data_IF_738253909915
#
_entry.id   IF_738253909915
#
_cell.length_a   1.000
_cell.length_b   1.000
_cell.length_c   1.000
_cell.angle_alpha   90.00
_cell.angle_beta   90.00
_cell.angle_gamma   90.00
#
_symmetry.space_group_name_H-M   'P 1'
#
loop_
_entity.id
_entity.type
_entity.pdbx_description
1 polymer ?
#
# COMPACT_ATOMS: atom_id res chain seq x y z
N UNK A 1 25.61 9.72 -3.40
CA UNK A 1 24.25 10.40 -2.78
C UNK A 1 24.20 11.34 -3.49
N UNK A 2 23.10 11.72 -4.38
CA UNK A 2 22.25 12.97 -4.90
C UNK A 2 21.94 13.54 -3.05
N UNK A 3 23.01 15.33 -3.10
CA UNK A 3 22.27 16.14 -2.30
C UNK A 3 20.77 15.86 -1.80
N UNK A 4 20.60 15.74 -0.72
CA UNK A 4 18.41 15.92 -0.86
C UNK A 4 18.52 17.42 -0.96
N UNK A 5 17.30 17.50 -1.53
CA UNK A 5 16.35 19.12 -1.92
C UNK A 5 15.46 19.23 -1.17
N UNK A 6 15.25 20.16 -1.31
CA UNK A 6 13.74 20.56 -0.59
C UNK A 6 12.97 19.71 -1.45
N UNK A 7 12.48 19.97 -2.78
CA UNK A 7 11.79 18.92 -4.28
C UNK A 7 11.98 17.75 -3.85
N UNK A 8 12.97 17.06 -3.78
CA UNK A 8 12.91 15.54 -3.55
C UNK A 8 12.67 15.33 -2.27
N UNK A 9 12.52 15.86 -0.75
CA UNK A 9 12.10 15.40 0.29
C UNK A 9 10.69 15.77 0.55
N UNK A 10 9.82 16.97 0.03
CA UNK A 10 8.17 17.51 -0.52
C UNK A 10 8.09 16.22 -1.28
N UNK A 11 8.08 15.80 -2.32
CA UNK A 11 8.12 14.96 -3.41
C UNK A 11 8.07 13.13 -2.75
N UNK A 12 8.82 13.36 -1.90
CA UNK A 12 8.86 11.82 -1.12
C UNK A 12 7.65 11.89 -0.16
N UNK A 13 8.13 12.43 0.74
CA UNK A 13 7.60 12.52 1.87
C UNK A 13 6.01 13.20 1.87
N UNK A 14 5.53 14.27 1.12
CA UNK A 14 3.80 14.44 1.00
C UNK A 14 3.23 14.29 -0.51
N UNK A 15 4.00 14.18 -1.27
CA UNK A 15 3.70 13.91 -2.43
C UNK A 15 3.54 12.78 -2.97
N UNK A 16 4.33 11.49 -2.85
CA UNK A 16 4.23 10.43 -3.07
C UNK A 16 2.81 9.79 -2.20
N UNK A 17 3.04 10.08 -1.29
CA UNK A 17 1.87 9.13 0.01
C UNK A 17 0.21 9.61 -0.65
N UNK A 18 0.09 11.32 -1.36
CA UNK A 18 -1.32 11.69 -1.54
C UNK A 18 -1.15 10.87 -3.08
N UNK A 19 -0.35 10.60 -4.27
CA UNK A 19 -0.35 10.34 -5.53
C UNK A 19 -0.75 8.67 -4.94
N UNK A 20 -0.16 8.24 -4.14
CA UNK A 20 -0.44 6.62 -3.68
C UNK A 20 -2.48 6.54 -3.22
N UNK A 21 -2.07 7.77 -2.24
CA UNK A 21 -3.82 7.40 -1.89
C UNK A 21 -4.89 7.81 -2.83
N UNK A 22 -4.44 8.83 -3.61
CA UNK A 22 -5.60 8.84 -5.16
C UNK A 22 -6.49 7.71 -5.45
N UNK A 23 -5.41 6.34 -5.64
CA UNK A 23 -5.88 5.05 -5.83
C UNK A 23 -6.69 4.38 -4.96
N UNK A 24 -6.41 4.67 -4.03
CA UNK A 24 -7.61 4.46 -2.65
C UNK A 24 -8.60 5.35 -2.76
N UNK A 25 -8.90 6.53 -3.27
CA UNK A 25 -9.96 7.15 -3.34
C UNK A 25 -11.08 6.50 -3.84
N UNK A 26 -9.99 6.06 -5.61
CA UNK A 26 -10.79 5.42 -6.19
C UNK A 26 -11.39 4.23 -5.89
N UNK A 27 -10.56 3.34 -5.19
CA UNK A 27 -11.22 1.64 -5.31
C UNK A 27 -11.98 1.60 -4.19
N UNK A 28 -12.14 2.32 -3.00
CA UNK A 28 -12.91 2.87 -2.11
C UNK A 28 -14.24 3.42 -2.06
N UNK A 29 -14.16 3.88 -3.15
CA UNK A 29 -15.13 4.69 -3.62
C UNK A 29 -16.35 3.88 -4.64
N UNK A 30 -15.53 3.21 -5.44
CA UNK A 30 -16.37 2.20 -6.24
C UNK A 30 -16.74 1.12 -5.85
N UNK A 31 -16.03 0.32 -4.42
CA UNK A 31 -16.73 -0.43 -3.36
C UNK A 31 -17.87 -0.04 -2.64
N UNK A 32 -17.53 0.91 -2.31
CA UNK A 32 -18.91 1.83 -0.97
C UNK A 32 -19.97 1.55 -2.81
N UNK A 33 -20.07 2.49 -3.87
CA UNK A 33 -21.10 2.34 -4.80
C UNK A 33 -21.42 0.93 -4.52
N UNK A 34 -20.65 -0.57 -5.37
CA UNK A 34 -21.29 -1.45 -5.82
C UNK A 34 -22.24 -2.00 -4.00
N UNK A 35 -21.26 -1.89 -2.97
CA UNK A 35 -21.41 -2.85 -2.00
C UNK A 35 -23.22 -2.02 -1.28
N UNK A 36 -23.02 -0.34 -1.22
CA UNK A 36 -24.42 0.24 -0.91
C UNK A 36 -25.18 1.02 -1.96
N UNK A 37 -25.00 1.04 -2.92
CA UNK A 37 -25.55 2.17 -3.73
C UNK A 37 -25.19 3.37 -3.70
N UNK A 38 -24.36 3.75 -2.92
CA UNK A 38 -23.62 5.37 -2.37
C UNK A 38 -22.36 5.36 -2.38
N UNK A 39 -21.89 6.61 -1.99
CA UNK A 39 -20.61 6.82 -1.05
C UNK A 39 -20.73 7.07 -0.08
N UNK A 40 -19.66 6.31 0.53
CA UNK A 40 -19.40 6.51 2.19
C UNK A 40 -18.20 6.94 2.62
N UNK A 41 -18.01 8.32 3.63
CA UNK A 41 -17.11 9.12 3.51
C UNK A 41 -16.29 8.45 4.51
N UNK A 42 -16.26 7.36 5.45
CA UNK A 42 -16.32 6.85 6.26
C UNK A 42 -15.19 5.56 5.98
N UNK A 43 -15.31 4.76 5.36
CA UNK A 43 -14.55 3.63 4.64
C UNK A 43 -13.18 4.32 3.77
N UNK A 44 -13.68 5.53 2.63
CA UNK A 44 -13.00 6.29 2.29
C UNK A 44 -11.99 6.52 2.92
N UNK A 45 -12.07 7.87 3.64
CA UNK A 45 -11.06 8.32 4.59
C UNK A 45 -10.01 7.14 5.15
N UNK A 46 -10.92 6.14 5.48
CA UNK A 46 -9.86 5.08 6.72
C UNK A 46 -8.82 4.61 5.79
N UNK A 47 -9.15 4.28 3.98
CA UNK A 47 -8.35 3.82 3.65
C UNK A 47 -7.17 4.59 2.90
N UNK A 48 -7.91 5.66 2.84
CA UNK A 48 -6.74 6.99 2.43
C UNK A 48 -5.63 7.57 3.28
N UNK A 49 -6.69 7.68 4.53
CA UNK A 49 -5.40 8.18 5.61
C UNK A 49 -4.82 7.19 6.18
N UNK A 50 -4.95 5.65 5.72
CA UNK A 50 -3.93 4.54 6.11
C UNK A 50 -2.59 4.53 4.91
N UNK A 51 -3.27 5.02 3.67
CA UNK A 51 -2.19 4.73 2.82
C UNK A 51 -0.99 5.71 3.29
N UNK A 52 -1.92 7.36 2.90
CA UNK A 52 -0.85 8.11 3.54
C UNK A 52 0.26 7.93 4.69
N UNK A 53 -0.39 7.72 5.90
CA UNK A 53 0.63 7.61 6.77
C UNK A 53 1.35 6.34 6.75
N UNK A 54 1.26 5.51 5.93
CA UNK A 54 1.72 4.38 5.91
C UNK A 54 2.86 4.12 5.08
N UNK A 55 2.53 5.08 4.04
CA UNK A 55 3.93 5.47 2.95
C UNK A 55 4.52 6.60 3.31
N UNK A 56 3.67 7.59 3.80
CA UNK A 56 4.29 8.61 4.59
C UNK A 56 5.32 8.38 5.76
N UNK A 57 4.99 7.38 6.74
CA UNK A 57 6.23 7.59 7.32
C UNK A 57 7.22 6.67 7.42
N UNK A 58 6.99 5.62 6.32
CA UNK A 58 7.96 4.66 6.29
C UNK A 58 9.06 5.45 5.36
N UNK A 59 8.73 6.83 3.99
CA UNK A 59 9.66 7.53 3.71
C UNK A 59 10.26 8.50 4.18
N UNK A 60 9.37 9.50 5.65
CA UNK A 60 9.96 10.30 6.89
C UNK A 60 10.88 9.27 7.18
N UNK A 61 10.86 8.25 7.75
CA UNK A 61 12.25 7.80 8.03
C UNK A 61 13.75 7.54 7.25
N UNK A 62 13.00 7.23 6.00
CA UNK A 62 14.33 6.56 5.30
C UNK A 62 14.85 8.34 5.15
N UNK A 63 14.07 9.52 4.96
CA UNK A 63 14.73 10.85 5.30
C UNK A 63 15.39 11.12 6.11
N UNK A 64 14.54 10.50 7.23
CA UNK A 64 15.65 10.87 8.51
C UNK A 64 17.10 10.44 8.47
N UNK A 65 17.10 9.46 7.93
CA UNK A 65 18.47 8.36 8.09
C UNK A 65 19.12 9.17 6.91
N UNK A 66 18.57 9.30 6.12
CA UNK A 66 20.02 9.70 5.04
C UNK A 66 20.07 11.70 5.14
N UNK A 67 19.13 12.29 5.30
CA UNK A 67 19.61 13.56 5.78
C UNK A 67 20.66 13.49 7.57
N UNK A 68 19.81 12.59 8.10
CA UNK A 68 21.28 13.01 9.47
C UNK A 68 21.94 12.24 9.08
N UNK A 69 22.26 11.89 8.09
CA UNK A 69 24.45 11.45 7.46
C UNK A 69 24.99 12.94 6.94
N UNK A 70 23.92 14.36 6.86
CA UNK A 70 25.10 15.36 6.34
C UNK A 70 25.61 15.71 7.57
N UNK A 71 25.88 17.41 7.76
CA UNK A 71 26.35 18.07 8.08
C UNK A 71 25.28 18.59 9.35
N UNK A 72 25.41 19.82 9.92
CA UNK A 72 24.56 20.04 10.86
C UNK A 72 23.72 21.32 10.45
N UNK A 73 24.45 21.81 9.34
CA UNK A 73 23.98 23.02 8.98
C UNK A 73 23.00 22.89 7.70
N UNK A 74 23.34 21.48 7.53
CA UNK A 74 21.89 20.86 6.09
C UNK A 74 20.96 20.48 7.24
N UNK A 75 21.23 19.69 8.40
CA UNK A 75 20.25 19.25 8.95
C UNK A 75 19.09 20.35 9.65
N UNK A 76 19.57 21.77 10.02
CA UNK A 76 19.07 22.64 10.43
C UNK A 76 18.01 23.21 9.73
N UNK A 77 18.39 23.28 8.23
CA UNK A 77 17.79 23.73 6.81
C UNK A 77 16.25 22.77 6.57
N UNK A 78 16.68 21.51 6.90
CA UNK A 78 15.34 20.15 6.85
C UNK A 78 14.24 20.51 8.25
N UNK A 79 15.13 20.94 9.38
CA UNK A 79 13.71 20.98 10.43
C UNK A 79 12.32 21.38 10.05
N UNK A 80 12.31 22.54 9.14
CA UNK A 80 10.71 23.44 9.27
C UNK A 80 9.97 22.09 8.26
N UNK A 81 10.96 21.00 7.29
CA UNK A 81 10.02 20.28 6.53
C UNK A 81 9.66 18.73 7.43
N UNK A 82 10.78 18.38 8.29
CA UNK A 82 10.30 17.32 9.08
C UNK A 82 9.41 17.60 10.20
N UNK A 83 8.73 18.93 10.77
CA UNK A 83 7.52 19.42 11.56
C UNK A 83 6.52 19.40 10.24
N UNK A 84 6.70 20.09 8.99
CA UNK A 84 5.73 19.75 8.22
C UNK A 84 5.16 18.51 8.24
N UNK A 85 6.13 17.79 7.66
CA UNK A 85 5.74 16.28 7.52
C UNK A 85 5.18 15.54 8.47
N UNK A 86 5.66 15.94 10.06
CA UNK A 86 4.76 15.16 11.26
C UNK A 86 3.48 15.81 11.41
N UNK A 87 3.47 16.65 10.96
CA UNK A 87 2.20 17.91 11.14
C UNK A 87 0.98 17.04 10.16
N UNK A 88 1.97 16.74 8.77
CA UNK A 88 0.54 16.66 8.16
C UNK A 88 0.19 14.80 8.26
N UNK A 89 1.59 14.00 8.59
CA UNK A 89 0.92 12.77 9.22
C UNK A 89 -0.04 12.57 10.78
N UNK A 90 0.22 13.43 11.11
CA UNK A 90 -0.46 13.74 12.56
C UNK A 90 -2.00 14.05 12.21
N UNK A 91 -1.90 14.92 11.43
CA UNK A 91 -3.65 15.54 10.80
C UNK A 91 -4.21 13.96 10.54
N UNK A 92 -3.39 13.48 9.30
CA UNK A 92 -4.28 12.35 8.86
C UNK A 92 -4.88 10.88 9.79
N UNK A 93 -3.63 10.97 11.02
CA UNK A 93 -3.80 10.28 11.92
C UNK A 93 -5.37 10.67 12.68
N UNK A 94 -5.70 12.09 13.03
CA UNK A 94 -6.17 12.48 13.53
C UNK A 94 -7.79 12.19 12.50
N UNK A 95 -8.04 12.17 11.46
CA UNK A 95 -9.02 12.34 10.12
C UNK A 95 -8.71 10.23 10.51
N UNK A 96 -8.13 9.79 10.79
CA UNK A 96 -8.63 8.11 10.60
C UNK A 96 -8.97 8.00 11.80
N UNK A 97 -8.71 8.26 13.25
CA UNK A 97 -9.53 8.25 14.57
C UNK A 97 -11.15 8.69 14.28
N UNK A 98 -10.91 9.69 13.51
CA UNK A 98 -12.36 10.25 13.76
C UNK A 98 -13.08 9.26 12.68
N UNK A 99 -12.94 9.01 11.22
CA UNK A 99 -13.45 7.97 10.54
C UNK A 99 -13.66 6.74 11.47
N UNK A 100 -12.69 6.41 12.08
CA UNK A 100 -12.51 4.62 13.28
C UNK A 100 -13.86 5.02 14.44
N UNK A 101 -14.15 6.06 14.39
CA UNK A 101 -15.08 6.02 16.12
C UNK A 101 -16.70 6.62 15.45
N UNK A 102 -16.26 6.57 13.91
CA UNK A 102 -17.78 6.97 13.18
C UNK A 102 -18.08 5.58 12.65
N UNK A 103 -17.48 4.64 12.62
CA UNK A 103 -17.31 3.43 11.73
C UNK A 103 -18.03 2.42 12.75
N UNK A 104 -18.31 0.72 12.36
CA UNK A 104 -18.47 0.02 13.45
C UNK A 104 -17.36 -0.32 14.25
N UNK A 105 -17.06 -0.98 15.62
CA UNK A 105 -15.78 -1.01 16.10
C UNK A 105 -15.26 -2.64 15.26
N UNK A 106 -16.32 -3.30 14.29
CA UNK A 106 -15.22 -4.47 13.35
C UNK A 106 -14.14 -3.71 12.57
N UNK A 107 -14.94 -2.44 12.44
CA UNK A 107 -14.05 -1.22 10.73
C UNK A 107 -12.53 -1.64 11.23
N UNK A 108 -12.48 -1.29 12.55
CA UNK A 108 -10.82 -0.96 13.35
C UNK A 108 -9.99 -2.28 13.90
N UNK A 109 -10.97 -3.44 13.71
CA UNK A 109 -10.20 -4.40 14.31
C UNK A 109 -9.40 -5.07 12.70
N UNK A 110 -10.71 -4.81 11.73
CA UNK A 110 -9.91 -5.01 10.30
C UNK A 110 -8.90 -4.22 9.72
N UNK A 111 -9.23 -2.60 9.77
CA UNK A 111 -8.28 -1.65 9.60
C UNK A 111 -6.82 -2.34 10.29
N UNK A 112 -6.62 -2.30 11.46
CA UNK A 112 -5.60 -2.95 12.23
C UNK A 112 -4.89 -3.93 11.23
N UNK A 113 -5.65 -4.93 11.27
CA UNK A 113 -5.15 -6.30 10.52
C UNK A 113 -4.24 -5.89 9.40
N UNK A 114 -4.70 -4.88 8.77
CA UNK A 114 -4.18 -4.46 7.33
C UNK A 114 -3.23 -3.62 7.16
N UNK A 115 -3.26 -2.72 8.53
CA UNK A 115 -2.46 -1.11 8.29
C UNK A 115 -1.63 -1.86 9.07
N UNK A 116 -1.42 -2.56 10.50
CA UNK A 116 -0.58 -2.59 11.71
C UNK A 116 1.13 -3.26 10.48
N UNK A 117 0.34 -4.08 10.08
CA UNK A 117 1.88 -5.10 8.74
C UNK A 117 2.66 -3.74 8.28
N UNK A 118 1.98 -2.77 7.22
CA UNK A 118 2.29 -1.53 7.04
C UNK A 118 3.35 -0.60 7.57
N UNK A 119 2.34 -0.89 8.84
CA UNK A 119 3.39 0.38 10.00
C UNK A 119 4.81 0.08 11.11
N UNK A 120 4.73 -1.87 10.80
CA UNK A 120 5.88 -2.32 10.98
C UNK A 120 6.58 -2.90 9.89
N UNK A 121 6.65 -1.85 8.92
CA UNK A 121 7.31 -2.61 7.89
C UNK A 121 8.77 -2.56 7.62
N UNK A 122 9.50 -1.75 8.26
CA UNK A 122 10.79 -1.42 8.25
C UNK A 122 11.34 -1.88 9.65
N UNK A 123 10.43 -2.32 10.68
CA UNK A 123 10.87 -2.06 12.17
C UNK A 123 11.47 -3.42 12.52
N UNK A 124 12.86 -3.74 13.27
CA UNK A 124 12.89 -4.83 13.23
C UNK A 124 12.21 -5.46 14.99
N UNK A 125 11.30 -6.41 14.58
CA UNK A 125 10.23 -7.02 15.28
C UNK A 125 11.46 -8.43 15.59
N UNK A 126 11.59 -7.94 17.48
CA UNK A 126 11.91 -9.55 17.81
C UNK A 126 10.94 -10.23 18.56
N UNK A 127 10.51 -11.18 17.85
CA UNK A 127 9.78 -12.27 17.71
C UNK A 127 9.63 -12.78 19.24
N UNK A 128 11.05 -13.17 19.62
CA UNK A 128 11.07 -13.31 21.39
C UNK A 128 10.39 -12.09 22.15
N UNK A 129 10.84 -11.31 22.40
CA UNK A 129 10.05 -10.25 23.17
C UNK A 129 8.46 -10.03 22.97
N UNK A 130 8.32 -10.08 21.64
CA UNK A 130 6.52 -10.22 21.49
C UNK A 130 6.50 -11.06 22.37
N UNK A 131 6.72 -12.44 21.80
CA UNK A 131 6.42 -13.77 22.65
C UNK A 131 6.06 -13.50 24.24
N UNK A 132 7.23 -12.87 24.72
CA UNK A 132 7.75 -12.68 26.21
C UNK A 132 6.40 -11.67 26.83
N UNK A 133 6.26 -10.63 25.56
CA UNK A 133 5.15 -9.41 26.22
C UNK A 133 3.78 -10.21 25.77
N UNK A 134 3.46 -11.06 25.19
CA UNK A 134 2.23 -11.36 24.84
C UNK A 134 2.16 -12.51 26.02
N UNK A 135 2.91 -13.34 25.96
CA UNK A 135 2.89 -14.69 27.40
C UNK A 135 2.72 -13.49 28.47
N UNK A 136 2.95 -12.44 29.20
CA UNK A 136 3.12 -11.91 30.28
C UNK A 136 1.57 -10.98 30.04
N UNK A 137 0.98 -10.54 29.00
CA UNK A 137 -0.38 -9.97 28.75
C UNK A 137 -1.30 -11.29 29.20
N UNK A 138 -1.12 -12.44 28.53
CA UNK A 138 -2.18 -13.69 28.73
C UNK A 138 -1.85 -14.28 30.29
N UNK A 139 -0.76 -14.32 30.63
CA UNK A 139 -0.57 -14.97 31.82
C UNK A 139 -0.53 -14.22 33.03
N UNK A 140 -1.06 -12.81 32.68
CA UNK A 140 -1.16 -12.06 34.18
C UNK A 140 -2.18 -12.41 34.87
N UNK A 141 -2.92 -13.27 34.17
CA UNK A 141 -4.22 -13.88 35.04
C UNK A 141 -4.03 -14.93 36.09
N UNK A 142 -2.96 -15.91 35.82
CA UNK A 142 -2.19 -17.32 36.61
C UNK A 142 -0.77 -17.12 36.46
N UNK A 143 -0.54 -17.16 37.78
CA UNK A 143 0.63 -17.39 38.78
C UNK A 143 1.76 -17.25 38.11
N UNK A 144 2.80 -16.36 39.14
CA UNK A 144 4.53 -16.15 38.95
C UNK A 144 4.95 -17.24 38.94
N UNK A 145 5.98 -17.70 38.15
CA UNK A 145 6.70 -18.45 37.67
C UNK A 145 7.84 -17.87 36.73
N UNK A 146 9.36 -17.38 37.56
CA UNK A 146 10.54 -17.12 36.25
C UNK A 146 10.64 -17.97 35.34
N UNK A 147 10.44 -17.36 34.02
CA UNK A 147 10.94 -18.05 33.07
C UNK A 147 12.24 -17.86 32.35
N UNK A 148 13.31 -19.16 33.20
CA UNK A 148 14.63 -18.93 32.89
C UNK A 148 14.48 -18.65 31.85
N UNK A 149 15.73 -17.39 31.73
CA UNK A 149 15.67 -17.07 29.66
C UNK A 149 17.34 -17.57 29.31
N UNK A 150 16.94 -18.56 28.44
CA UNK A 150 17.83 -19.62 27.51
C UNK A 150 19.14 -18.29 26.98
N UNK A 151 19.86 -18.10 27.32
CA UNK A 151 20.82 -17.34 26.18
C UNK A 151 20.75 -17.41 24.58
N UNK A 152 20.96 -16.27 24.00
CA UNK A 152 20.66 -15.51 22.99
C UNK A 152 21.07 -16.27 21.83
N UNK A 153 20.33 -17.54 20.99
CA UNK A 153 20.46 -17.69 19.13
C UNK A 153 20.68 -16.60 18.93
N UNK A 154 21.56 -16.00 17.79
CA UNK A 154 22.00 -15.01 17.51
C UNK A 154 20.50 -14.88 15.86
N UNK A 155 19.37 -14.57 16.55
CA UNK A 155 18.36 -14.60 15.25
C UNK A 155 18.37 -12.75 15.13
N UNK A 156 18.97 -12.54 13.89
CA UNK A 156 18.96 -11.37 13.11
C UNK A 156 17.15 -11.45 13.38
N UNK A 157 16.93 -10.04 13.86
CA UNK A 157 15.84 -9.44 13.56
C UNK A 157 14.93 -9.20 12.78
N UNK A 158 13.52 -10.07 12.98
CA UNK A 158 12.92 -10.47 11.86
C UNK A 158 12.31 -9.26 11.19
N UNK A 159 12.43 -9.13 9.97
CA UNK A 159 11.90 -7.47 9.36
C UNK A 159 10.89 -7.85 7.92
N UNK A 160 9.68 -7.19 8.00
CA UNK A 160 8.58 -7.57 7.16
C UNK A 160 8.95 -7.79 5.77
N UNK A 161 9.71 -6.65 5.43
CA UNK A 161 10.01 -5.77 3.90
C UNK A 161 11.65 -6.71 3.31
N UNK A 162 11.95 -7.54 4.07
CA UNK A 162 13.25 -8.28 4.35
C UNK A 162 12.54 -9.76 4.10
N UNK A 163 11.32 -10.17 3.67
CA UNK A 163 10.74 -11.35 3.56
C UNK A 163 11.16 -11.79 2.39
N UNK A 164 11.81 -12.43 1.58
CA UNK A 164 11.98 -12.43 -0.45
C UNK A 164 10.47 -12.74 -0.40
N UNK A 165 10.40 -11.60 -1.49
CA UNK A 165 9.54 -11.85 -2.66
C UNK A 165 8.12 -10.75 -2.06
N UNK A 166 8.18 -11.42 -0.73
CA UNK A 166 6.67 -10.88 -0.29
C UNK A 166 6.49 -9.35 -0.31
N UNK A 167 7.53 -8.63 -0.13
CA UNK A 167 7.36 -7.49 0.32
C UNK A 167 5.86 -6.37 -0.71
N UNK A 168 6.07 -6.88 -2.56
CA UNK A 168 4.79 -6.68 -3.41
C UNK A 168 3.49 -7.49 -3.31
N UNK A 169 4.09 -8.65 -2.53
CA UNK A 169 2.60 -9.20 -2.78
C UNK A 169 1.65 -8.72 -1.51
N UNK A 170 2.16 -8.66 -0.56
CA UNK A 170 1.73 -7.80 0.86
C UNK A 170 1.15 -6.45 0.84
N UNK A 171 1.82 -5.84 -0.15
CA UNK A 171 1.23 -4.13 -0.31
C UNK A 171 0.10 -4.48 -1.30
N UNK A 172 0.09 -5.65 -2.17
CA UNK A 172 -1.02 -5.76 -3.00
C UNK A 172 -2.38 -6.66 -1.97
N UNK A 173 -1.98 -6.93 -1.09
CA UNK A 173 -2.73 -8.05 -0.26
C UNK A 173 -3.97 -6.57 0.98
N UNK A 174 -3.20 -5.87 0.66
CA UNK A 174 -3.52 -4.42 1.66
C UNK A 174 -3.85 -3.92 1.39
N UNK A 175 -3.79 -3.39 -0.02
CA UNK A 175 -4.36 -2.31 -0.85
C UNK A 175 -5.28 -2.74 -1.92
N UNK A 176 -5.46 -4.09 -2.48
CA UNK A 176 -6.69 -4.73 -3.06
C UNK A 176 -7.61 -5.08 -2.24
N UNK A 177 -7.29 -6.38 -1.60
CA UNK A 177 -8.15 -7.12 -0.74
C UNK A 177 -8.67 -6.12 0.66
N UNK A 178 -7.48 -5.28 0.99
CA UNK A 178 -7.67 -4.90 2.68
C UNK A 178 -8.68 -3.76 2.38
N UNK A 179 -8.39 -3.07 1.43
CA UNK A 179 -9.92 -2.20 0.98
C UNK A 179 -11.17 -2.32 0.80
N UNK A 180 -11.19 -3.69 0.06
CA UNK A 180 -12.63 -4.28 0.48
C UNK A 180 -13.08 -4.57 1.70
N UNK A 181 -12.55 -5.24 2.45
CA UNK A 181 -12.77 -5.73 3.80
C UNK A 181 -12.95 -4.93 4.75
N UNK A 182 -12.30 -3.69 4.55
CA UNK A 182 -12.47 -1.96 5.35
C UNK A 182 -14.20 -1.53 4.84
N UNK A 183 -14.18 -1.81 3.53
CA UNK A 183 -15.36 -1.33 2.82
C UNK A 183 -16.18 -1.66 3.38
N UNK A 184 -16.30 -3.10 3.17
CA UNK A 184 -16.79 -4.00 3.51
C UNK A 184 -17.93 -4.18 5.53
N UNK A 185 -16.84 -4.01 5.77
CA UNK A 185 -16.97 -4.11 7.57
C UNK A 185 -17.75 -2.08 8.14
N UNK A 186 -16.98 -1.26 7.12
CA UNK A 186 -17.57 -0.21 7.84
C UNK A 186 -19.16 -0.04 7.38
N UNK A 187 -19.72 -0.82 5.82
CA UNK A 187 -20.90 -1.11 5.24
C UNK A 187 -22.02 -1.92 5.59
N UNK A 188 -21.55 -2.80 6.56
CA UNK A 188 -22.33 -4.35 6.39
C UNK A 188 -23.99 -3.79 7.14
N UNK A 189 -23.98 -2.59 7.87
CA UNK A 189 -25.69 -2.33 7.81
C UNK A 189 -26.44 -1.78 7.02
N UNK A 190 -25.80 -1.57 5.64
CA UNK A 190 -26.69 -0.42 4.53
C UNK A 190 -25.93 -1.38 3.32
N UNK A 191 -26.49 -2.67 3.43
CA UNK A 191 -26.39 -3.48 1.91
C UNK A 191 -27.61 -3.02 1.20
N UNK A 192 -27.54 -2.47 0.16
CA UNK A 192 -28.51 -2.18 -0.47
C UNK A 192 -27.54 -2.49 -1.98
N UNK A 193 -27.33 -3.13 -2.77
CA UNK A 193 -26.77 -3.20 -4.17
C UNK A 193 -27.00 -2.18 -5.09
N UNK A 194 -26.13 -1.36 -5.90
CA UNK A 194 -26.25 -0.44 -6.86
C UNK A 194 -27.37 -1.28 -7.81
N UNK A 195 -28.56 0.02 -7.93
CA UNK A 195 -29.29 0.28 -8.51
C UNK A 195 -29.14 -0.17 -10.10
N UNK A 196 -27.60 -0.06 -10.47
CA UNK A 196 -27.07 -0.35 -11.76
C UNK A 196 -25.65 -0.92 -11.12
N UNK A 197 -25.35 -1.86 -11.08
CA UNK A 197 -24.20 -3.44 -10.84
C UNK A 197 -23.45 -2.71 -12.45
N UNK A 198 -22.03 -2.25 -11.79
CA UNK A 198 -20.82 -2.52 -12.39
C UNK A 198 -20.64 -3.47 -13.26
N UNK A 199 -19.98 -3.63 -14.58
CA UNK A 199 -20.45 -4.57 -15.72
C UNK A 199 -18.89 -5.61 -14.91
N UNK A 200 -18.31 -5.44 -13.64
CA UNK A 200 -17.80 -6.53 -12.98
C UNK A 200 -17.99 -7.03 -11.42
N UNK A 201 -18.10 -8.51 -11.03
CA UNK A 201 -18.76 -8.12 -10.04
C UNK A 201 -17.76 -8.13 -8.81
N UNK A 202 -17.82 -8.13 -7.59
CA UNK A 202 -17.13 -7.92 -6.33
C UNK A 202 -15.66 -8.65 -6.26
N UNK A 203 -16.02 -10.31 -6.38
CA UNK A 203 -15.00 -11.08 -6.74
C UNK A 203 -13.60 -10.45 -8.12
N UNK A 204 -14.55 -10.09 -9.16
CA UNK A 204 -13.57 -9.45 -9.88
C UNK A 204 -12.45 -7.87 -9.59
N UNK A 205 -13.19 -7.43 -9.03
CA UNK A 205 -12.97 -6.34 -8.12
C UNK A 205 -11.68 -6.66 -7.48
N UNK A 206 -11.83 -7.44 -6.42
CA UNK A 206 -10.72 -7.97 -5.07
C UNK A 206 -9.52 -8.65 -6.12
N UNK A 207 -9.75 -9.59 -7.10
CA UNK A 207 -8.77 -10.25 -7.72
C UNK A 207 -8.41 -9.24 -8.68
N UNK A 208 -8.29 -8.51 -9.17
CA UNK A 208 -8.34 -7.28 -10.32
C UNK A 208 -7.33 -6.42 -9.56
N UNK A 209 -7.71 -6.27 -8.28
CA UNK A 209 -7.15 -4.89 -7.48
C UNK A 209 -5.82 -5.23 -7.24
N UNK A 210 -5.89 -6.59 -6.49
CA UNK A 210 -4.99 -7.21 -5.30
C UNK A 210 -3.78 -7.51 -6.65
N UNK A 211 -4.34 -7.88 -8.05
CA UNK A 211 -3.55 -8.23 -8.71
C UNK A 211 -2.58 -7.11 -9.28
N UNK A 212 -3.22 -6.16 -10.09
CA UNK A 212 -2.76 -4.86 -10.38
C UNK A 212 -1.92 -4.00 -9.74
N UNK A 213 -2.14 -3.63 -8.13
CA UNK A 213 -1.26 -3.33 -7.31
C UNK A 213 0.05 -3.98 -6.81
N UNK A 214 0.03 -5.41 -6.53
CA UNK A 214 1.07 -6.13 -6.76
C UNK A 214 2.07 -5.91 -8.03
N UNK A 215 1.61 -6.06 -9.21
CA UNK A 215 2.08 -5.95 -10.41
C UNK A 215 2.59 -4.53 -10.38
N UNK A 216 1.90 -3.59 -9.81
CA UNK A 216 2.75 -2.09 -9.99
C UNK A 216 3.56 -2.77 -8.75
N UNK A 217 4.14 -2.83 -7.45
CA UNK A 217 4.84 -2.74 -6.55
C UNK A 217 6.16 -2.98 -7.38
N UNK A 218 5.73 -4.61 -7.59
CA UNK A 218 7.17 -5.52 -8.60
C UNK A 218 8.27 -4.45 -9.62
N UNK A 219 6.88 -3.38 -10.74
CA UNK A 219 7.21 -2.69 -11.46
C UNK A 219 8.56 -1.37 -10.89
N UNK A 220 7.50 -1.05 -9.75
CA UNK A 220 8.69 0.02 -8.68
C UNK A 220 10.16 -0.82 -8.17
N UNK A 221 10.25 -1.76 -7.65
CA UNK A 221 11.01 -3.03 -7.58
C UNK A 221 11.99 -2.72 -8.85
N UNK A 222 11.36 -2.79 -9.92
CA UNK A 222 12.46 -2.62 -11.26
C UNK A 222 12.72 -2.02 -11.68
N UNK A 223 12.32 -0.50 -10.84
CA UNK A 223 13.25 0.75 -11.26
C UNK A 223 14.34 0.84 -10.05
N UNK A 224 13.83 0.41 -8.60
CA UNK A 224 14.84 0.46 -7.96
C UNK A 224 15.76 -1.13 -7.68
N UNK A 225 15.82 -1.53 -8.59
CA UNK A 225 16.73 -2.78 -8.59
C UNK A 225 18.23 -2.84 -8.17
N UNK A 226 18.85 -1.70 -8.78
CA UNK A 226 20.17 -1.99 -7.84
C UNK A 226 20.30 -1.52 -6.83
N UNK A 227 19.46 -0.40 -6.51
CA UNK A 227 19.29 0.12 -5.00
C UNK A 227 18.81 -0.63 -3.97
N UNK A 228 18.23 -2.11 -4.16
CA UNK A 228 17.41 -3.00 -3.42
C UNK A 228 18.59 -4.25 -3.38
N UNK A 229 19.29 -4.53 -4.68
CA UNK A 229 20.43 -5.41 -4.55
C UNK A 229 21.56 -4.61 -3.76
N UNK A 230 21.70 -3.57 -3.66
CA UNK A 230 22.69 -2.86 -2.76
C UNK A 230 22.21 -2.92 -1.33
N UNK A 231 21.48 -2.47 -1.27
CA UNK A 231 20.58 -2.32 0.31
C UNK A 231 20.49 -4.02 1.14
N UNK A 232 20.12 -4.76 0.21
CA UNK A 232 20.32 -6.74 0.31
C UNK A 232 18.63 -6.56 0.83
N UNK A 233 17.95 -6.24 -0.01
CA UNK A 233 16.40 -6.29 0.08
C UNK A 233 15.84 -7.14 -1.20
N UNK A 234 15.46 -8.34 -0.57
CA UNK A 234 15.01 -9.29 -1.58
C UNK A 234 13.66 -9.43 -2.74
N UNK A 235 13.64 -8.44 -3.40
CA UNK A 235 12.66 -8.16 -3.75
C UNK A 235 12.46 -8.69 -5.00
N UNK A 236 10.96 -9.24 -5.77
CA UNK A 236 11.19 -10.06 -6.97
C UNK A 236 11.98 -9.99 -7.97
N UNK A 237 12.36 -8.97 -8.57
CA UNK A 237 13.51 -8.39 -9.43
C UNK A 237 14.74 -9.14 -8.61
N UNK A 238 15.36 -8.53 -7.83
CA UNK A 238 16.27 -9.11 -6.68
C UNK A 238 17.01 -10.56 -6.73
N UNK A 239 15.56 -10.91 -6.53
CA UNK A 239 15.46 -12.79 -6.61
C UNK A 239 15.20 -13.13 -7.91
N UNK A 240 15.31 -13.29 -8.86
CA UNK A 240 14.66 -13.23 -10.40
C UNK A 240 16.22 -12.90 -11.06
N UNK A 241 16.90 -12.25 -10.11
CA UNK A 241 18.71 -11.22 -11.16
C UNK A 241 18.24 -10.72 -11.86
N UNK A 242 17.10 -10.40 -12.54
CA UNK A 242 16.92 -9.94 -13.64
C UNK A 242 15.84 -8.93 -14.11
N UNK A 243 15.29 -7.79 -13.98
CA UNK A 243 14.39 -6.75 -14.53
C UNK A 243 13.97 -7.42 -15.88
N UNK A 244 14.82 -8.09 -16.92
CA UNK A 244 14.10 -8.57 -17.82
C UNK A 244 12.79 -9.48 -17.60
N UNK A 245 13.34 -10.68 -16.45
CA UNK A 245 12.44 -12.03 -16.46
C UNK A 245 11.50 -11.40 -15.66
N UNK A 246 11.42 -10.25 -15.05
CA UNK A 246 10.27 -9.79 -13.84
C UNK A 246 9.36 -9.43 -14.90
N UNK A 247 9.89 -8.73 -15.88
CA UNK A 247 8.91 -7.90 -17.15
C UNK A 247 8.06 -8.86 -17.79
N UNK A 248 8.69 -10.08 -18.07
CA UNK A 248 7.94 -10.96 -18.71
C UNK A 248 7.12 -11.78 -17.69
N UNK A 249 7.78 -12.00 -16.20
CA UNK A 249 6.61 -12.75 -15.19
C UNK A 249 5.33 -12.03 -15.15
N UNK A 250 5.39 -10.34 -15.37
CA UNK A 250 5.06 -9.18 -15.22
C UNK A 250 3.55 -9.54 -16.41
N UNK A 251 3.85 -9.81 -17.42
CA UNK A 251 3.17 -9.67 -18.66
C UNK A 251 2.62 -11.10 -18.69
N UNK A 252 2.90 -11.93 -17.90
CA UNK A 252 2.33 -13.33 -18.39
C UNK A 252 1.16 -13.14 -16.96
N UNK A 253 1.26 -12.89 -16.20
CA UNK A 253 0.41 -12.68 -14.52
C UNK A 253 -0.53 -11.54 -15.40
N UNK A 254 -0.73 -10.37 -15.82
CA UNK A 254 -1.45 -9.88 -16.59
C UNK A 254 -2.33 -10.21 -17.66
N UNK A 255 -2.19 -10.97 -18.59
CA UNK A 255 -2.05 -11.69 -19.33
C UNK A 255 -3.10 -13.00 -19.42
N UNK A 256 -2.76 -13.70 -17.78
CA UNK A 256 -4.10 -14.54 -17.05
C UNK A 256 -4.97 -13.86 -16.70
N UNK A 257 -5.26 -12.42 -16.21
CA UNK A 257 -6.04 -12.20 -15.18
C UNK A 257 -6.65 -11.23 -16.44
N UNK A 258 -6.55 -10.99 -18.00
CA UNK A 258 -7.15 -10.62 -19.47
C UNK A 258 -7.81 -11.86 -19.69
N UNK A 259 -7.31 -13.11 -19.62
CA UNK A 259 -7.92 -14.39 -20.16
C UNK A 259 -9.11 -14.95 -18.90
N UNK A 260 -8.76 -14.90 -17.59
CA UNK A 260 -9.99 -15.09 -16.91
C UNK A 260 -10.98 -14.17 -16.77
N UNK A 261 -11.07 -12.63 -17.38
CA UNK A 261 -11.71 -11.88 -17.14
C UNK A 261 -12.10 -11.43 -18.52
N UNK A 262 -12.16 -12.11 -19.48
CA UNK A 262 -12.16 -11.75 -20.82
C UNK A 262 -13.35 -11.03 -21.28
N UNK A 263 -14.58 -11.23 -20.73
CA UNK A 263 -15.98 -10.87 -20.75
C UNK A 263 -16.12 -9.60 -20.20
N UNK A 264 -15.08 -8.66 -19.26
CA UNK A 264 -15.01 -7.40 -19.11
C UNK A 264 -14.18 -6.64 -19.68
N UNK A 265 -14.44 -5.66 -21.13
CA UNK A 265 -13.49 -4.88 -21.69
C UNK A 265 -12.78 -4.09 -20.63
N UNK A 266 -13.07 -3.34 -19.44
CA UNK A 266 -12.53 -2.72 -18.68
C UNK A 266 -11.40 -3.02 -18.05
N UNK A 267 -11.55 -4.69 -17.45
CA UNK A 267 -10.73 -5.43 -16.59
C UNK A 267 -9.49 -5.31 -17.88
N UNK A 268 -9.63 -6.03 -18.95
CA UNK A 268 -8.84 -6.60 -19.72
C UNK A 268 -7.87 -5.00 -20.98
N UNK A 269 -8.54 -4.09 -21.09
CA UNK A 269 -7.91 -2.65 -21.31
C UNK A 269 -7.24 -2.21 -20.09
N UNK A 270 -7.57 -2.43 -18.85
CA UNK A 270 -6.52 -2.07 -17.47
C UNK A 270 -5.23 -2.95 -17.95
N UNK A 271 -5.33 -4.29 -18.14
CA UNK A 271 -4.30 -5.09 -18.19
C UNK A 271 -3.54 -5.16 -19.26
N UNK A 272 -4.04 -4.28 -20.40
CA UNK A 272 -3.39 -4.07 -21.59
C UNK A 272 -2.67 -2.90 -21.48
N UNK A 273 -3.26 -2.06 -20.73
CA UNK A 273 -2.26 -0.94 -20.19
C UNK A 273 -1.74 -1.22 -19.35
N UNK A 274 -1.06 -1.65 -18.59
CA UNK A 274 -0.54 -2.34 -17.60
C UNK A 274 0.42 -3.05 -18.76
N UNK A 275 0.57 -4.10 -19.01
CA UNK A 275 1.20 -4.76 -19.89
C UNK A 275 2.45 -3.83 -20.71
N UNK A 276 1.36 -2.91 -21.40
CA UNK A 276 2.47 -1.44 -22.24
C UNK A 276 3.13 -0.31 -21.25
N UNK A 277 3.09 -0.47 -19.90
CA UNK A 277 3.69 0.27 -18.85
C UNK A 277 4.92 -0.73 -18.36
N UNK A 278 4.83 -2.10 -18.29
CA UNK A 278 5.63 -2.88 -18.42
C UNK A 278 6.50 -2.78 -19.10
N UNK A 279 6.60 -2.53 -20.53
CA UNK A 279 7.90 -2.64 -21.38
C UNK A 279 8.08 -1.27 -21.78
N UNK A 280 7.54 0.14 -21.43
CA UNK A 280 7.81 0.85 -22.01
C UNK A 280 8.66 1.40 -20.52
N UNK A 281 8.28 1.51 -18.84
CA UNK A 281 9.30 1.70 -18.10
C UNK A 281 9.72 0.75 -17.49
N UNK A 282 11.50 1.21 -17.34
CA UNK A 282 12.30 0.34 -17.29
C UNK A 282 13.33 1.57 -15.93
N UNK A 283 13.96 0.76 -15.72
CA UNK A 283 15.26 1.16 -14.14
C UNK A 283 15.62 1.83 -14.75
N UNK A 284 16.15 2.71 -16.18
CA UNK A 284 16.41 4.13 -16.72
C UNK A 284 15.16 5.04 -16.77
N UNK A 285 13.65 4.89 -16.59
CA UNK A 285 13.02 5.80 -16.45
C UNK A 285 12.81 6.75 -15.33
N UNK A 286 12.41 8.39 -15.82
CA UNK A 286 12.11 8.93 -14.72
C UNK A 286 11.29 8.42 -12.99
N UNK A 287 11.25 8.65 -11.94
CA UNK A 287 10.37 7.84 -11.37
C UNK A 287 9.30 8.55 -10.92
N UNK A 288 8.64 9.87 -11.62
CA UNK A 288 8.22 10.52 -11.73
C UNK A 288 6.82 9.56 -13.18
N UNK A 289 7.61 8.88 -13.81
CA UNK A 289 6.80 8.36 -14.87
C UNK A 289 6.03 6.83 -14.03
N UNK A 290 6.81 6.62 -13.16
CA UNK A 290 5.81 5.11 -12.63
C UNK A 290 4.88 5.65 -12.04
N UNK A 291 4.54 7.00 -11.60
CA UNK A 291 3.17 7.40 -11.24
C UNK A 291 2.11 6.62 -12.11
N UNK A 292 2.23 6.94 -13.36
CA UNK A 292 1.04 6.70 -14.24
C UNK A 292 0.88 5.19 -14.09
N UNK A 293 1.48 4.06 -14.20
CA UNK A 293 1.60 2.94 -13.60
C UNK A 293 0.53 2.72 -12.51
N UNK A 294 0.60 3.07 -11.60
CA UNK A 294 -0.14 2.84 -10.13
C UNK A 294 -1.34 3.26 -10.18
N UNK A 295 -1.85 3.97 -11.35
CA UNK A 295 -2.85 4.33 -11.56
C UNK A 295 -3.55 3.60 -12.99
N UNK A 296 -3.02 2.34 -13.04
CA UNK A 296 -3.39 2.16 -14.64
C UNK A 296 -5.00 1.04 -14.32
N UNK A 297 -5.20 1.08 -13.03
CA UNK A 297 -6.90 0.82 -12.88
C UNK A 297 -7.84 1.95 -12.64
N UNK A 298 -7.46 2.73 -11.84
CA UNK A 298 -8.33 4.05 -11.61
C UNK A 298 -8.56 4.87 -12.76
N UNK A 299 -7.42 5.10 -13.65
CA UNK A 299 -7.52 5.34 -15.13
C UNK A 299 -9.67 4.62 -15.45
N UNK A 300 -9.62 3.19 -15.58
CA UNK A 300 -10.43 2.80 -16.00
C UNK A 300 -11.71 2.27 -15.72
N UNK A 301 -11.59 2.77 -14.11
CA UNK A 301 -12.78 2.97 -13.27
C UNK A 301 -13.34 4.26 -13.57
N UNK A 302 -12.74 5.19 -13.74
CA UNK A 302 -13.26 6.89 -14.41
C UNK A 302 -13.37 7.41 -15.93
N UNK A 303 -13.11 5.75 -16.12
CA UNK A 303 -13.43 5.88 -17.78
C UNK A 303 -15.18 5.57 -17.31
N UNK A 304 -15.41 4.10 -16.54
CA UNK A 304 -16.65 3.49 -16.49
C UNK A 304 -17.36 4.48 -16.15
N UNK A 305 -16.91 4.99 -15.18
CA UNK A 305 -18.04 6.25 -14.38
C UNK A 305 -18.25 7.08 -14.94
N UNK A 306 -18.02 7.73 -16.48
CA UNK A 306 -17.67 8.78 -16.88
C UNK A 306 -18.66 8.62 -18.20
N UNK A 307 -18.38 6.99 -18.74
CA UNK A 307 -19.26 6.57 -19.61
C UNK A 307 -21.23 6.62 -18.73
N UNK A 308 -20.90 6.34 -17.97
CA UNK A 308 -22.60 5.88 -17.04
C UNK A 308 -22.73 6.82 -16.91
N UNK A 309 -22.04 8.44 -16.83
CA UNK A 309 -22.20 9.53 -16.68
C UNK A 309 -23.62 9.95 -18.01
N UNK A 310 -22.40 9.90 -18.62
CA UNK A 310 -23.39 10.14 -20.08
C UNK A 310 -24.54 9.58 -20.29
N UNK A 311 -24.42 8.15 -19.71
CA UNK A 311 -25.70 7.87 -20.67
C UNK A 311 -26.81 8.12 -19.64
N UNK A 312 -26.86 8.99 -18.90
CA UNK A 312 -27.88 9.36 -17.66
C UNK A 312 -28.42 10.77 -18.22
N UNK A 313 -27.60 11.37 -19.44
CA UNK A 313 -27.77 12.50 -20.09
C UNK A 313 -29.07 12.61 -21.23
#
# INVERSE_FOLDING_TARGET
MATPTVSTFVGSVILQPIVVAMTSVVLSSLLSYEIAGQLDWRPITICVTCDIIAVGVDHLKDQEVVIGAWDAAVMKRFIPLFHLARIFLALNASLLVIALCRSPPETTVVTAVFTAPAFLWATPLDLQRIGAVLKRFIRAKYDQEEVEYNSPMSNKPFIIKRVPGMKAIFDGIIRGCGTFFVVYSALQLSWQSANNAPPWTIIETIIWSTVNRTCHCIMTDVRDYHEDKKAGVPTIPVLLESPFKTRIVLTVIQAAIMIAFLHNPFIVGSSCFAIALVWILGKDSPKVYFRLSLHSQSIFIAMYAAMFALDLL
#
